data_IF_413766746607
#
_entry.id   IF_413766746607
#
_cell.length_a   1.000
_cell.length_b   1.000
_cell.length_c   1.000
_cell.angle_alpha   90.00
_cell.angle_beta   90.00
_cell.angle_gamma   90.00
#
_symmetry.space_group_name_H-M   'P 1'
#
loop_
_entity.id
_entity.type
_entity.pdbx_description
1 polymer ?
#
# COMPACT_ATOMS: atom_id res chain seq x y z
N UNK A 1 -20.70 -10.42 -2.71
CA UNK A 1 -21.79 -9.00 -2.39
C UNK A 1 -22.48 -8.75 -1.75
N UNK A 2 -23.59 -7.77 -2.82
CA UNK A 2 -24.99 -8.03 -3.00
C UNK A 2 -25.80 -9.25 -2.09
N UNK A 3 -25.17 -10.34 -2.50
CA UNK A 3 -26.04 -11.70 -1.55
C UNK A 3 -25.45 -11.97 -0.16
N UNK A 4 -25.04 -10.63 0.44
CA UNK A 4 -24.50 -10.67 2.12
C UNK A 4 -24.72 -9.01 2.43
N UNK A 5 -25.64 -7.92 1.69
CA UNK A 5 -25.92 -6.75 2.10
C UNK A 5 -24.90 -5.97 2.80
N UNK A 6 -23.78 -6.67 2.52
CA UNK A 6 -22.21 -5.89 2.84
C UNK A 6 -22.04 -4.58 1.83
N UNK A 7 -22.42 -2.97 2.44
CA UNK A 7 -21.96 -2.06 1.82
C UNK A 7 -19.67 -1.73 2.19
N UNK A 8 -19.21 -1.82 0.98
CA UNK A 8 -17.90 -1.40 1.07
C UNK A 8 -17.87 0.39 1.21
N UNK A 9 -17.80 0.56 2.96
CA UNK A 9 -17.67 2.18 3.16
C UNK A 9 -15.99 2.71 2.99
N UNK A 10 -15.76 3.59 2.87
CA UNK A 10 -14.48 4.53 2.82
C UNK A 10 -13.79 3.94 3.71
N UNK A 11 -12.41 4.25 4.12
CA UNK A 11 -11.78 3.69 4.58
C UNK A 11 -11.57 3.50 6.73
N UNK A 12 -12.41 5.11 6.90
CA UNK A 12 -12.33 5.38 8.44
C UNK A 12 -13.92 6.10 8.82
N UNK A 13 -14.39 5.29 8.39
CA UNK A 13 -15.87 4.78 8.88
C UNK A 13 -16.87 3.43 9.39
N UNK A 14 -16.73 2.96 10.79
CA UNK A 14 -17.41 2.44 11.14
C UNK A 14 -18.79 2.49 11.46
N UNK A 15 -19.66 2.14 10.82
CA UNK A 15 -20.90 1.91 11.26
C UNK A 15 -21.12 1.18 12.41
N UNK A 16 -21.36 1.56 13.67
CA UNK A 16 -22.22 0.95 14.58
C UNK A 16 -23.35 1.03 15.27
N UNK A 17 -24.10 0.41 15.43
CA UNK A 17 -25.66 0.95 16.14
C UNK A 17 -25.57 0.33 17.94
N UNK A 18 -25.60 1.02 19.07
CA UNK A 18 -25.48 0.33 19.85
C UNK A 18 -24.74 0.40 20.80
N UNK A 19 -23.39 0.29 20.10
CA UNK A 19 -21.75 -0.13 20.94
C UNK A 19 -20.79 1.27 20.91
N UNK A 20 -21.26 1.92 20.56
CA UNK A 20 -20.38 3.61 20.31
C UNK A 20 -19.37 3.93 21.15
N UNK A 21 -20.10 3.95 22.53
CA UNK A 21 -19.19 3.66 23.91
C UNK A 21 -17.69 2.97 24.34
N UNK A 22 -18.43 1.41 23.52
CA UNK A 22 -17.25 0.25 23.54
C UNK A 22 -16.48 0.27 22.35
N UNK A 23 -16.74 0.98 21.33
CA UNK A 23 -15.91 1.36 19.90
C UNK A 23 -15.14 2.71 20.51
N UNK A 24 -15.62 3.05 21.17
CA UNK A 24 -14.71 4.53 21.50
C UNK A 24 -13.19 4.16 22.59
N UNK A 25 -13.57 3.00 23.72
CA UNK A 25 -12.87 2.48 24.39
C UNK A 25 -11.90 1.65 23.68
N UNK A 26 -12.03 1.23 23.27
CA UNK A 26 -11.15 0.69 22.02
C UNK A 26 -9.93 1.16 21.09
N UNK A 27 -10.87 2.30 20.35
CA UNK A 27 -9.99 3.03 19.75
C UNK A 27 -9.24 3.97 20.36
N UNK A 28 -9.83 4.56 21.64
CA UNK A 28 -8.76 5.28 22.57
C UNK A 28 -7.96 4.26 22.98
N UNK A 29 -7.78 3.11 23.76
CA UNK A 29 -7.02 1.94 23.77
C UNK A 29 -5.96 2.12 23.09
N UNK A 30 -6.07 1.93 21.49
CA UNK A 30 -5.28 1.67 20.40
C UNK A 30 -5.20 3.12 19.61
N UNK A 31 -5.36 4.04 20.07
CA UNK A 31 -4.92 5.19 19.51
C UNK A 31 -3.98 5.20 18.77
N UNK A 32 -2.58 4.92 18.78
CA UNK A 32 -1.32 4.83 18.05
C UNK A 32 -1.52 3.63 16.46
N UNK A 33 -2.53 3.04 16.49
CA UNK A 33 -3.24 2.17 15.44
C UNK A 33 -3.28 2.64 14.49
N UNK A 34 -4.62 3.78 14.87
CA UNK A 34 -5.52 4.82 14.10
C UNK A 34 -5.19 6.09 13.85
N UNK A 35 -3.65 6.49 14.25
CA UNK A 35 -3.06 7.90 14.21
C UNK A 35 -3.03 7.74 12.55
N UNK A 36 -2.84 9.06 11.70
CA UNK A 36 -2.69 9.50 10.34
C UNK A 36 -1.25 9.23 10.21
N UNK A 37 -0.37 8.46 10.67
CA UNK A 37 0.97 8.38 10.53
C UNK A 37 1.24 7.36 9.84
N UNK A 38 2.23 7.33 9.32
CA UNK A 38 2.48 6.09 8.77
C UNK A 38 3.60 5.72 9.51
N UNK A 39 2.87 3.77 9.97
CA UNK A 39 4.15 3.10 10.92
C UNK A 39 5.20 2.80 10.25
N UNK A 40 5.79 2.05 10.91
CA UNK A 40 7.12 0.93 10.27
C UNK A 40 6.84 -0.37 10.81
N UNK A 41 7.49 -1.11 9.91
CA UNK A 41 7.24 -2.95 10.18
C UNK A 41 8.80 -3.35 10.75
N UNK A 42 8.35 -3.49 11.97
CA UNK A 42 9.79 -3.47 12.85
C UNK A 42 10.16 -5.21 13.31
N UNK A 43 9.81 -6.13 12.19
CA UNK A 43 9.83 -7.40 12.40
C UNK A 43 11.11 -7.95 11.57
N UNK A 44 11.52 -7.09 11.00
CA UNK A 44 12.69 -7.59 9.92
C UNK A 44 13.08 -6.46 8.12
N UNK A 45 14.02 -6.98 8.04
CA UNK A 45 13.79 -6.30 6.58
C UNK A 45 13.09 -7.21 5.43
N UNK A 46 12.00 -6.87 4.39
CA UNK A 46 12.19 -8.04 3.63
C UNK A 46 13.26 -7.78 2.10
N UNK A 47 13.60 -9.07 2.09
CA UNK A 47 14.81 -9.30 1.04
C UNK A 47 13.81 -9.53 -0.42
N UNK A 48 14.12 -8.83 -1.11
CA UNK A 48 13.60 -9.67 -2.73
C UNK A 48 15.04 -10.52 -3.42
N UNK A 49 14.50 -11.55 -3.55
CA UNK A 49 15.64 -12.49 -4.66
C UNK A 49 15.38 -12.39 -6.05
N UNK A 50 16.78 -11.85 -6.55
CA UNK A 50 16.78 -11.80 -7.74
C UNK A 50 17.44 -13.59 -8.42
N UNK A 51 16.34 -13.53 -9.41
CA UNK A 51 17.30 -14.75 -10.51
C UNK A 51 18.92 -14.54 -10.87
N UNK A 52 19.74 -15.84 -10.58
CA UNK A 52 20.77 -15.91 -10.72
C UNK A 52 21.83 -15.37 -11.95
N UNK A 53 20.95 -15.18 -12.98
CA UNK A 53 21.17 -14.10 -14.12
C UNK A 53 20.70 -12.72 -14.05
N UNK A 54 20.61 -12.73 -12.72
CA UNK A 54 19.62 -10.88 -12.82
C UNK A 54 20.66 -9.89 -13.54
N UNK A 55 20.66 -8.79 -14.42
CA UNK A 55 21.80 -7.83 -14.89
C UNK A 55 21.18 -6.59 -14.19
N UNK A 56 21.99 -5.24 -13.58
CA UNK A 56 21.17 -4.44 -13.89
C UNK A 56 20.72 -3.59 -14.83
N UNK A 57 19.43 -2.86 -14.50
CA UNK A 57 18.77 -2.66 -15.80
C UNK A 57 18.42 -0.78 -15.45
N UNK A 58 18.91 0.04 -16.22
CA UNK A 58 18.71 1.01 -15.98
C UNK A 58 17.76 1.68 -16.95
N UNK A 59 16.57 2.58 -16.89
CA UNK A 59 15.92 2.94 -18.01
C UNK A 59 15.82 4.57 -17.59
N UNK A 60 15.73 5.43 -18.31
CA UNK A 60 15.75 6.86 -18.35
C UNK A 60 14.24 7.58 -17.63
N UNK A 61 14.72 8.38 -17.04
CA UNK A 61 13.09 8.69 -16.73
C UNK A 61 12.06 9.53 -17.73
N UNK A 62 11.07 8.99 -17.63
CA UNK A 62 9.98 9.00 -18.27
C UNK A 62 9.53 10.72 -18.22
N UNK A 63 9.54 11.53 -19.62
CA UNK A 63 9.11 12.87 -19.11
C UNK A 63 8.03 13.24 -18.25
N UNK A 64 8.05 14.59 -17.73
CA UNK A 64 6.82 14.61 -16.57
C UNK A 64 6.08 16.08 -17.52
N UNK A 65 4.71 15.66 -18.25
CA UNK A 65 4.01 17.28 -18.40
C UNK A 65 4.44 18.24 -17.22
N UNK A 66 4.69 19.53 -18.01
CA UNK A 66 4.75 20.90 -17.18
C UNK A 66 3.72 20.47 -16.35
N UNK A 67 2.35 20.48 -16.09
CA UNK A 67 1.53 20.82 -15.42
C UNK A 67 1.67 20.34 -13.86
N UNK A 68 2.52 18.87 -13.93
CA UNK A 68 2.47 17.93 -13.18
C UNK A 68 3.81 18.10 -12.38
N UNK A 69 4.71 18.55 -13.34
CA UNK A 69 6.04 18.81 -12.09
C UNK A 69 6.05 19.04 -10.94
N UNK A 70 5.80 20.34 -10.29
CA UNK A 70 5.51 20.53 -9.06
C UNK A 70 4.75 19.57 -7.90
N UNK A 71 4.11 18.82 -8.65
CA UNK A 71 2.89 17.82 -8.08
C UNK A 71 4.05 16.48 -7.86
N UNK A 72 4.20 16.08 -8.68
CA UNK A 72 5.68 14.80 -8.69
C UNK A 72 6.51 15.66 -7.79
N UNK A 73 7.12 16.88 -7.94
CA UNK A 73 8.02 16.94 -6.56
C UNK A 73 7.82 17.01 -5.24
N UNK A 74 6.64 17.79 -5.48
CA UNK A 74 6.24 17.79 -3.82
C UNK A 74 5.93 16.32 -3.08
N UNK A 75 5.42 15.46 -3.55
CA UNK A 75 5.24 13.87 -3.49
C UNK A 75 6.81 13.33 -3.05
N UNK A 76 7.16 13.76 -3.94
CA UNK A 76 8.58 12.70 -3.79
C UNK A 76 9.27 13.49 -2.57
N UNK A 77 9.12 14.71 -2.61
CA UNK A 77 9.75 15.30 -0.96
C UNK A 77 8.60 14.84 0.33
N UNK A 78 7.67 14.67 0.06
CA UNK A 78 6.95 13.87 1.01
C UNK A 78 7.26 12.88 1.40
N UNK A 79 7.14 12.00 0.48
CA UNK A 79 7.61 10.58 0.51
C UNK A 79 9.03 10.58 1.10
N UNK A 80 10.19 11.19 0.71
CA UNK A 80 11.37 11.02 1.67
C UNK A 80 11.20 12.18 2.86
N UNK A 81 10.38 13.03 3.31
CA UNK A 81 10.02 12.97 4.76
C UNK A 81 9.82 12.02 5.80
N UNK A 82 8.61 10.85 5.32
CA UNK A 82 7.58 10.06 5.74
C UNK A 82 9.15 9.00 5.82
N UNK A 83 9.58 9.33 5.47
CA UNK A 83 11.07 8.00 5.11
C UNK A 83 11.00 6.69 4.27
N UNK A 84 9.61 7.00 3.46
CA UNK A 84 9.03 6.03 2.44
C UNK A 84 10.54 5.86 1.37
N UNK A 85 10.91 6.50 0.74
CA UNK A 85 12.45 6.84 0.14
C UNK A 85 13.22 7.36 0.56
N UNK A 86 14.37 7.45 -0.47
CA UNK A 86 15.82 8.11 0.13
C UNK A 86 16.45 8.22 -0.86
N UNK A 87 16.97 9.86 -0.94
CA UNK A 87 18.33 10.08 -2.03
C UNK A 87 19.10 8.65 -2.82
N UNK A 88 19.58 8.57 -3.86
CA UNK A 88 20.37 7.70 -3.75
C UNK A 88 21.71 8.70 -5.17
N UNK A 89 22.88 8.84 -4.46
CA UNK A 89 23.94 9.49 -5.27
C UNK A 89 23.95 8.61 -7.09
N UNK A 90 23.99 7.36 -6.70
CA UNK A 90 24.25 6.53 -7.78
C UNK A 90 23.65 5.39 -8.02
N UNK A 91 23.04 4.92 -8.85
CA UNK A 91 22.69 3.29 -8.55
C UNK A 91 22.71 2.89 -10.28
N UNK A 92 23.18 1.43 -10.41
CA UNK A 92 23.01 0.94 -11.73
C UNK A 92 21.46 0.31 -12.26
N UNK A 93 21.07 0.41 -11.52
CA UNK A 93 19.67 -0.03 -11.20
C UNK A 93 18.21 1.16 -11.42
N UNK A 94 17.42 1.47 -12.23
CA UNK A 94 17.00 3.01 -12.48
C UNK A 94 15.47 2.74 -13.09
N UNK A 95 14.44 2.41 -12.44
CA UNK A 95 12.44 1.73 -12.99
C UNK A 95 12.37 3.69 -13.32
N UNK A 96 12.11 3.89 -14.52
CA UNK A 96 11.04 5.21 -14.42
C UNK A 96 9.72 5.15 -13.95
N UNK A 97 9.62 6.23 -13.42
CA UNK A 97 8.29 6.47 -12.95
C UNK A 97 7.14 7.21 -13.67
N UNK A 98 5.73 6.56 -12.87
CA UNK A 98 4.54 6.85 -13.84
C UNK A 98 3.95 7.56 -12.56
N UNK A 99 3.67 8.85 -12.86
CA UNK A 99 2.72 9.59 -12.06
C UNK A 99 1.04 9.48 -12.68
N UNK A 100 0.64 8.66 -11.55
CA UNK A 100 -1.26 8.50 -11.93
C UNK A 100 -2.20 9.82 -11.27
N UNK A 101 -2.52 10.03 -11.72
CA UNK A 101 -3.99 11.42 -11.35
C UNK A 101 -5.05 10.32 -11.00
N UNK A 102 -5.19 10.73 -9.30
CA UNK A 102 -6.56 10.05 -8.75
C UNK A 102 -7.64 10.75 -8.76
N UNK A 103 -8.85 9.89 -8.94
CA UNK A 103 -10.40 11.00 -9.32
C UNK A 103 -10.24 12.48 -8.14
N UNK A 104 -9.46 12.24 -6.80
CA UNK A 104 -9.64 13.58 -6.18
C UNK A 104 -8.84 14.47 -6.63
N UNK A 105 -7.97 14.54 -7.71
CA UNK A 105 -6.97 15.76 -8.10
C UNK A 105 -5.61 15.22 -7.69
N UNK A 106 -5.28 14.24 -6.66
CA UNK A 106 -3.99 13.92 -6.47
C UNK A 106 -3.14 13.20 -6.88
N UNK A 107 -2.05 13.33 -6.63
CA UNK A 107 -0.77 12.31 -7.36
C UNK A 107 -0.72 11.27 -6.74
N UNK A 108 -0.38 10.24 -7.64
CA UNK A 108 0.40 8.54 -7.14
C UNK A 108 1.45 8.27 -7.80
N UNK A 109 2.57 8.25 -7.36
CA UNK A 109 3.86 7.95 -7.65
C UNK A 109 4.08 6.30 -7.56
N UNK A 110 4.71 6.05 -9.04
CA UNK A 110 4.76 4.31 -8.86
C UNK A 110 5.47 4.37 -9.99
N UNK A 111 6.79 3.36 -9.13
CA UNK A 111 7.71 2.94 -10.26
C UNK A 111 7.37 1.82 -11.44
N UNK A 112 7.77 1.88 -12.83
CA UNK A 112 7.47 0.52 -13.71
C UNK A 112 8.22 -0.32 -13.57
N UNK A 113 8.17 -1.15 -12.28
CA UNK A 113 8.81 -1.93 -11.74
C UNK A 113 8.89 -3.42 -13.11
N UNK A 114 7.92 -3.00 -14.27
CA UNK A 114 7.52 -4.36 -15.15
C UNK A 114 8.98 -4.08 -16.57
N UNK A 115 9.78 -2.89 -16.54
CA UNK A 115 10.42 -2.71 -17.25
C UNK A 115 11.75 -2.75 -17.21
N UNK A 116 11.91 -3.62 -15.97
CA UNK A 116 13.24 -3.26 -14.81
C UNK A 116 13.37 -4.66 -14.26
N UNK A 117 12.45 -4.56 -13.02
CA UNK A 117 12.92 -5.59 -11.83
C UNK A 117 12.40 -6.82 -11.95
N UNK A 118 10.77 -6.91 -12.40
CA UNK A 118 10.31 -7.39 -12.42
C UNK A 118 10.21 -9.01 -13.12
N UNK A 119 10.98 -8.79 -14.18
CA UNK A 119 11.54 -10.05 -14.80
C UNK A 119 12.88 -10.97 -14.09
N UNK A 120 13.08 -10.25 -13.19
CA UNK A 120 14.34 -10.65 -12.55
C UNK A 120 14.18 -11.12 -11.16
N UNK A 121 12.89 -10.89 -10.93
CA UNK A 121 12.48 -11.25 -9.18
C UNK A 121 11.91 -12.37 -9.12
N UNK A 122 12.68 -13.20 -8.10
CA UNK A 122 12.32 -14.90 -7.73
C UNK A 122 10.74 -14.72 -7.27
N UNK A 123 9.68 -15.49 -7.82
CA UNK A 123 8.35 -15.69 -7.43
C UNK A 123 8.28 -16.09 -6.22
N UNK A 124 7.75 -15.57 -5.22
CA UNK A 124 7.44 -16.09 -4.07
C UNK A 124 6.14 -16.71 -3.70
N UNK A 125 5.64 -17.92 -3.54
CA UNK A 125 4.34 -18.66 -3.77
C UNK A 125 3.79 -18.91 -2.13
N UNK A 126 3.16 -18.23 -2.12
CA UNK A 126 3.11 -17.89 -0.55
C UNK A 126 1.30 -18.47 -0.78
N UNK A 127 0.45 -19.80 -0.08
CA UNK A 127 -0.59 -20.01 -0.81
C UNK A 127 -1.88 -18.71 0.03
N UNK A 128 -2.77 -17.99 -0.71
CA UNK A 128 -3.71 -17.06 -0.49
C UNK A 128 -5.06 -17.89 -0.19
N UNK A 129 -5.63 -17.92 0.56
CA UNK A 129 -7.02 -18.94 0.34
C UNK A 129 -7.87 -18.09 -0.50
N UNK A 130 -8.70 -19.04 -1.10
CA UNK A 130 -10.22 -18.42 -1.97
C UNK A 130 -11.12 -17.91 -1.04
N UNK A 131 -11.29 -17.41 -2.15
CA UNK A 131 -12.95 -16.86 -1.68
C UNK A 131 -13.93 -17.61 -0.45
N UNK A 132 -13.86 -18.55 -1.10
CA UNK A 132 -14.67 -19.72 -0.44
C UNK A 132 -14.36 -20.64 0.44
N UNK A 133 -13.05 -20.44 0.48
CA UNK A 133 -12.27 -20.76 1.94
C UNK A 133 -12.76 -20.16 3.11
N UNK A 134 -12.47 -18.39 2.50
CA UNK A 134 -12.50 -17.62 3.36
C UNK A 134 -14.08 -17.15 4.17
N UNK A 135 -14.94 -17.72 3.28
CA UNK A 135 -16.62 -17.81 3.35
C UNK A 135 -17.03 -18.80 4.28
N UNK A 136 -16.07 -19.91 4.43
CA UNK A 136 -16.83 -20.97 4.75
C UNK A 136 -15.97 -20.90 6.05
N UNK A 137 -15.21 -20.10 6.35
CA UNK A 137 -14.44 -20.24 7.87
C UNK A 137 -15.30 -18.77 8.71
N UNK A 138 -16.21 -18.31 7.95
CA UNK A 138 -17.01 -17.17 8.84
C UNK A 138 -18.40 -17.67 8.73
N UNK A 139 -18.46 -18.79 8.47
CA UNK A 139 -20.19 -19.56 8.62
C UNK A 139 -20.57 -19.95 10.32
N UNK A 140 -21.38 -19.78 10.73
CA UNK A 140 -21.96 -19.60 11.76
C UNK A 140 -21.63 -18.24 12.96
N UNK A 141 -21.05 -17.21 11.90
CA UNK A 141 -20.16 -16.01 12.60
C UNK A 141 -21.52 -15.09 12.89
N UNK A 142 -21.83 -14.31 13.27
CA UNK A 142 -23.08 -13.80 14.25
C UNK A 142 -22.81 -12.03 14.09
N UNK A 143 -21.42 -11.75 14.43
CA UNK A 143 -20.67 -10.30 14.23
C UNK A 143 -19.76 -10.37 13.71
N UNK A 144 -19.01 -9.50 12.89
CA UNK A 144 -18.32 -9.08 11.73
C UNK A 144 -17.23 -7.61 12.21
N UNK A 145 -16.10 -7.60 11.40
CA UNK A 145 -15.80 -6.34 11.95
C UNK A 145 -14.15 -6.45 10.78
N UNK A 146 -14.14 -5.36 10.13
CA UNK A 146 -13.21 -5.60 8.84
C UNK A 146 -12.16 -4.01 9.69
N UNK A 147 -11.30 -4.79 9.38
CA UNK A 147 -9.60 -3.66 9.15
C UNK A 147 -9.17 -3.83 8.11
N UNK A 148 -8.74 -2.31 7.41
CA UNK A 148 -8.31 -2.15 6.06
C UNK A 148 -7.03 -1.40 6.49
N UNK A 149 -6.13 -1.72 6.09
CA UNK A 149 -4.14 -1.00 6.44
C UNK A 149 -4.18 0.23 5.38
N UNK A 150 -4.18 1.20 5.76
CA UNK A 150 -3.91 2.45 5.07
C UNK A 150 -2.59 2.52 4.94
N UNK A 151 -2.21 2.55 3.13
CA UNK A 151 -0.58 2.87 2.58
C UNK A 151 0.25 1.41 3.02
N UNK A 152 -0.75 0.41 3.24
CA UNK A 152 -0.20 -1.32 3.69
C UNK A 152 1.10 -1.54 3.16
N UNK A 153 1.96 -1.57 1.93
CA UNK A 153 3.23 -1.20 1.42
C UNK A 153 3.85 -0.84 1.90
N UNK A 154 4.08 0.61 2.31
CA UNK A 154 4.96 1.37 2.69
C UNK A 154 4.86 1.54 4.29
N UNK A 155 4.14 0.57 5.10
CA UNK A 155 4.04 0.27 6.56
C UNK A 155 5.33 -0.48 7.09
#
# INVERSE_FOLDING_TARGET
MKAFNMQLTVVNNVAVHGHEAELARILQKHENLFSNELGCYAYGKINLQLTPDAQPTFKKPRQVPFKFRDQVAGELDKMEREGIITKCDSSEWGTPLVPVVKPDSSIRLCGDYKVTLNSYLQDVKHPLPTAEEIFSKLNGGRRFSKLDLSKAYNL
#
